data_IF_488911028262
#
_entry.id   IF_488911028262
#
_cell.length_a   1.000
_cell.length_b   1.000
_cell.length_c   1.000
_cell.angle_alpha   90.00
_cell.angle_beta   90.00
_cell.angle_gamma   90.00
#
_symmetry.space_group_name_H-M   'P 1'
#
loop_
_entity.id
_entity.type
_entity.pdbx_description
1 polymer ?
#
# COMPACT_ATOMS: atom_id res chain seq x y z
N UNK A 1 -6.16 11.15 -19.51
CA UNK A 1 -8.01 11.09 -19.26
C UNK A 1 -8.58 12.25 -19.34
N UNK A 2 -9.99 11.80 -19.41
CA UNK A 2 -10.91 13.03 -18.77
C UNK A 2 -11.84 12.68 -17.96
N UNK A 3 -11.03 12.55 -16.55
CA UNK A 3 -10.93 12.60 -15.08
C UNK A 3 -11.33 13.82 -14.37
N UNK A 4 -12.49 14.01 -14.45
CA UNK A 4 -12.90 15.25 -13.69
C UNK A 4 -13.30 15.07 -12.06
N UNK A 5 -12.91 14.23 -10.97
CA UNK A 5 -12.88 15.02 -10.03
C UNK A 5 -12.19 15.42 -9.31
N UNK A 6 -12.74 15.77 -8.08
CA UNK A 6 -11.77 16.76 -6.75
C UNK A 6 -10.70 15.85 -6.29
N UNK A 7 -9.58 16.07 -6.24
CA UNK A 7 -8.61 15.27 -5.39
C UNK A 7 -8.41 16.01 -4.23
N UNK A 8 -8.10 14.72 -3.39
CA UNK A 8 -7.84 14.87 -1.73
C UNK A 8 -6.20 14.66 -1.99
N UNK A 9 -5.45 15.54 -1.41
CA UNK A 9 -4.01 15.35 -1.33
C UNK A 9 -3.67 14.24 -0.22
N UNK A 10 -3.65 12.77 0.14
CA UNK A 10 -3.37 12.20 1.29
C UNK A 10 -1.63 11.10 1.22
N UNK A 11 -1.01 11.76 2.23
CA UNK A 11 0.32 11.36 2.03
C UNK A 11 0.46 10.81 3.66
N UNK A 12 1.93 10.30 3.86
CA UNK A 12 2.09 10.10 5.51
C UNK A 12 2.08 11.00 5.99
N UNK A 13 2.94 12.22 6.03
CA UNK A 13 2.60 13.41 6.76
C UNK A 13 0.92 13.90 7.23
N UNK A 14 0.04 13.64 6.56
CA UNK A 14 -0.90 14.18 6.65
C UNK A 14 -2.36 13.22 6.78
N UNK A 15 -1.63 11.87 7.06
CA UNK A 15 -2.88 10.60 6.52
C UNK A 15 -3.57 10.47 8.37
N UNK A 16 -3.17 11.40 9.55
CA UNK A 16 -4.15 10.99 10.61
C UNK A 16 -5.31 12.32 10.16
N UNK A 17 -5.05 13.59 9.75
CA UNK A 17 -6.25 14.63 9.34
C UNK A 17 -7.15 13.99 8.35
N UNK A 18 -6.07 13.91 7.01
CA UNK A 18 -7.10 13.51 6.34
C UNK A 18 -7.71 12.29 6.16
N UNK A 19 -7.27 11.29 6.98
CA UNK A 19 -8.03 10.35 6.84
C UNK A 19 -9.10 10.23 7.71
N UNK A 20 -9.23 11.12 8.53
CA UNK A 20 -10.18 11.26 9.41
C UNK A 20 -11.65 12.28 8.51
N UNK A 21 -11.00 13.11 7.98
CA UNK A 21 -11.73 13.75 6.97
C UNK A 21 -12.40 12.86 5.76
N UNK A 22 -11.63 11.87 5.46
CA UNK A 22 -12.19 11.22 3.87
C UNK A 22 -13.14 9.84 4.82
N UNK A 23 -12.90 9.68 5.97
CA UNK A 23 -13.92 8.65 7.09
C UNK A 23 -15.51 9.21 6.91
N UNK A 24 -15.23 10.46 7.35
CA UNK A 24 -16.40 11.57 7.52
C UNK A 24 -17.39 11.53 6.13
N UNK A 25 -16.35 11.92 5.04
CA UNK A 25 -17.45 11.67 3.71
C UNK A 25 -17.58 10.20 3.18
N UNK A 26 -16.78 9.24 3.64
CA UNK A 26 -17.41 7.63 3.57
C UNK A 26 -18.65 7.35 3.99
N UNK A 27 -18.77 7.90 5.18
CA UNK A 27 -20.00 7.62 6.53
C UNK A 27 -20.83 8.35 5.84
N UNK A 28 -20.90 9.48 5.44
CA UNK A 28 -21.94 10.52 4.73
C UNK A 28 -22.45 9.83 3.03
N UNK A 29 -21.86 8.12 2.81
CA UNK A 29 -22.18 7.86 1.53
C UNK A 29 -21.46 8.00 0.60
N UNK A 30 -20.50 8.99 0.47
CA UNK A 30 -19.62 9.56 -0.32
C UNK A 30 -19.12 7.77 -1.38
N UNK A 31 -18.41 7.64 -2.76
CA UNK A 31 -17.63 6.85 -2.76
C UNK A 31 -16.20 7.81 -3.13
N UNK A 32 -15.37 6.92 -2.66
CA UNK A 32 -13.96 7.41 -3.03
C UNK A 32 -13.33 6.33 -3.60
N UNK A 33 -12.14 6.99 -4.22
CA UNK A 33 -11.36 6.04 -4.82
C UNK A 33 -9.71 6.27 -4.08
N UNK A 34 -8.90 5.58 -3.64
CA UNK A 34 -7.45 5.40 -3.35
C UNK A 34 -6.69 5.15 -4.45
N UNK A 35 -5.74 6.35 -4.52
CA UNK A 35 -4.56 6.12 -5.93
C UNK A 35 -3.79 6.07 -5.14
N UNK A 36 -2.33 5.89 -5.82
CA UNK A 36 -0.89 5.93 -5.43
C UNK A 36 -0.66 6.78 -6.59
N UNK A 37 0.74 6.94 -6.30
CA UNK A 37 1.66 8.20 -7.73
C UNK A 37 2.12 6.76 -8.58
N UNK A 38 2.35 5.40 -7.98
CA UNK A 38 2.46 4.33 -8.86
C UNK A 38 2.48 3.02 -8.32
N UNK A 39 1.39 2.23 -9.53
CA UNK A 39 1.15 0.71 -8.85
C UNK A 39 0.33 0.70 -8.05
N UNK A 40 -0.21 -0.07 -6.89
CA UNK A 40 -0.94 -0.65 -6.09
C UNK A 40 -1.13 -0.11 -5.03
N UNK A 41 -1.99 0.65 -4.49
CA UNK A 41 -2.57 1.80 -3.67
C UNK A 41 -2.52 0.72 -2.14
N UNK A 42 -2.09 1.06 -1.08
CA UNK A 42 -2.18 0.57 -0.15
C UNK A 42 -0.68 -0.77 0.37
N UNK A 43 0.19 -0.46 -0.50
CA UNK A 43 1.38 -1.31 -0.43
C UNK A 43 2.32 -0.10 -0.58
N UNK A 44 3.59 -0.37 0.88
CA UNK A 44 4.23 0.82 0.86
C UNK A 44 3.96 1.95 0.89
N UNK A 45 2.55 2.19 0.96
CA UNK A 45 1.81 3.50 1.39
C UNK A 45 0.81 3.92 2.13
N UNK A 46 0.51 5.14 2.40
CA UNK A 46 -0.32 5.42 3.45
C UNK A 46 -1.85 4.62 3.20
N UNK A 47 -1.97 4.15 2.05
CA UNK A 47 -3.95 3.50 1.80
C UNK A 47 -4.00 2.76 2.91
N UNK A 48 -2.89 1.91 3.38
CA UNK A 48 -3.02 0.94 4.27
C UNK A 48 -3.74 1.27 5.38
N UNK A 49 -3.50 2.52 6.36
CA UNK A 49 -4.31 3.04 6.95
C UNK A 49 -5.27 3.38 6.95
N UNK A 50 -5.97 4.25 5.43
CA UNK A 50 -7.10 4.69 5.49
C UNK A 50 -7.89 2.94 5.59
N UNK A 51 -7.47 1.84 4.83
CA UNK A 51 -8.30 0.94 4.62
C UNK A 51 -8.73 0.35 5.96
N UNK A 52 -7.89 0.09 7.10
CA UNK A 52 -7.85 -0.28 8.06
C UNK A 52 -8.58 0.56 9.21
N UNK A 53 -8.71 1.57 8.79
CA UNK A 53 -9.75 2.67 9.61
C UNK A 53 -11.11 2.22 9.02
N UNK A 54 -11.21 2.49 7.25
CA UNK A 54 -12.77 2.06 6.69
C UNK A 54 -13.20 0.29 7.18
N UNK A 55 -12.38 -0.19 7.77
CA UNK A 55 -12.86 -1.81 7.66
C UNK A 55 -13.19 -1.78 9.34
N UNK A 56 -12.96 -0.86 10.24
CA UNK A 56 -13.23 -0.61 11.95
C UNK A 56 -14.43 -0.14 11.53
N UNK A 57 -14.91 0.58 10.67
CA UNK A 57 -16.23 1.66 10.61
C UNK A 57 -17.09 1.20 9.86
N UNK A 58 -17.13 -0.30 9.44
CA UNK A 58 -18.01 -1.44 8.87
C UNK A 58 -18.10 -0.88 7.57
N UNK A 59 -17.09 0.03 6.60
CA UNK A 59 -17.39 0.81 5.29
C UNK A 59 -16.70 -0.24 4.33
N UNK A 60 -17.17 -0.59 3.23
CA UNK A 60 -16.92 -1.84 2.27
C UNK A 60 -15.20 -0.87 1.74
N UNK A 61 -14.21 -1.96 1.55
CA UNK A 61 -13.41 -1.44 0.35
C UNK A 61 -13.30 -2.56 -0.50
N UNK A 62 -13.40 -2.04 -1.73
CA UNK A 62 -13.44 -2.73 -3.10
C UNK A 62 -11.84 -2.77 -3.39
N UNK A 63 -11.40 -3.54 -3.67
CA UNK A 63 -10.14 -3.75 -4.13
C UNK A 63 -10.06 -4.16 -5.63
N UNK A 64 -9.28 -3.16 -7.16
CA UNK A 64 -9.26 -3.35 -8.06
C UNK A 64 -7.95 -3.98 -8.26
N UNK A 65 -7.95 -4.78 -8.95
CA UNK A 65 -6.66 -5.55 -9.81
C UNK A 65 -5.40 -4.28 -10.86
N UNK A 66 -4.82 -4.49 -10.35
CA UNK A 66 -3.70 -3.44 -11.14
C UNK A 66 -1.99 -3.46 -10.66
N UNK A 67 -1.62 -2.96 -11.53
CA UNK A 67 0.39 -2.63 -11.72
C UNK A 67 0.54 -3.15 -10.17
N UNK A 68 1.56 -4.05 -10.30
CA UNK A 68 2.60 -4.17 -9.27
C UNK A 68 3.84 -4.73 -9.43
N UNK A 69 4.99 -3.71 -9.46
CA UNK A 69 6.58 -3.41 -9.89
C UNK A 69 7.07 -4.92 -9.07
N UNK A 70 6.72 -5.63 -8.00
CA UNK A 70 7.39 -6.61 -6.93
C UNK A 70 6.70 -7.81 -8.35
N UNK A 71 5.44 -7.88 -7.88
CA UNK A 71 4.92 -9.21 -8.84
C UNK A 71 6.00 -9.15 -10.27
N UNK A 72 5.39 -8.39 -11.00
CA UNK A 72 5.93 -7.78 -12.18
C UNK A 72 7.50 -8.26 -12.75
N UNK A 73 7.95 -8.16 -11.85
CA UNK A 73 9.34 -8.57 -11.48
C UNK A 73 9.70 -9.39 -11.76
N UNK A 74 8.92 -10.55 -10.74
CA UNK A 74 8.96 -11.69 -10.09
C UNK A 74 8.99 -12.73 -11.14
N UNK A 75 8.01 -12.54 -11.66
CA UNK A 75 7.75 -13.52 -12.70
C UNK A 75 8.60 -13.17 -13.75
N UNK A 76 9.22 -12.42 -14.26
CA UNK A 76 10.34 -12.05 -14.94
C UNK A 76 11.94 -12.74 -14.79
N UNK A 77 11.75 -13.24 -13.16
CA UNK A 77 13.18 -13.28 -12.55
C UNK A 77 13.50 -14.53 -12.73
N UNK A 78 13.26 -15.73 -13.27
CA UNK A 78 13.69 -16.84 -13.42
C UNK A 78 13.53 -17.65 -12.06
N UNK A 79 13.30 -16.91 -10.90
CA UNK A 79 13.20 -17.49 -9.42
C UNK A 79 11.64 -18.13 -9.25
N UNK A 80 11.21 -19.22 -8.03
CA UNK A 80 10.03 -19.93 -7.75
C UNK A 80 8.88 -18.86 -7.35
N UNK A 81 8.13 -18.73 -8.14
CA UNK A 81 7.11 -17.85 -8.10
C UNK A 81 5.77 -18.70 -6.96
N UNK A 82 6.00 -20.09 -6.55
CA UNK A 82 5.13 -20.95 -5.63
C UNK A 82 4.91 -19.84 -4.16
N UNK A 83 6.07 -19.74 -3.92
CA UNK A 83 6.46 -18.81 -2.17
C UNK A 83 7.32 -17.70 -2.41
N UNK A 84 6.71 -16.71 -2.26
CA UNK A 84 7.95 -14.90 -2.18
C UNK A 84 7.65 -14.51 -0.79
N UNK A 85 8.34 -13.53 -0.72
CA UNK A 85 8.70 -12.45 -0.18
C UNK A 85 8.61 -11.57 0.20
N UNK A 86 7.37 -10.45 0.08
CA UNK A 86 7.43 -9.21 -0.07
C UNK A 86 8.56 -8.21 0.84
N UNK A 87 9.93 -7.91 0.64
CA UNK A 87 10.13 -7.02 2.13
C UNK A 87 10.02 -5.25 1.91
N UNK A 88 9.35 -4.71 0.67
CA UNK A 88 9.54 -3.40 0.40
C UNK A 88 11.04 -3.10 0.71
N UNK A 89 10.89 -1.94 1.55
CA UNK A 89 12.01 -1.26 1.60
C UNK A 89 12.98 -1.31 2.83
N UNK A 90 14.45 -1.70 2.41
CA UNK A 90 14.91 -1.38 3.57
C UNK A 90 15.70 -0.68 4.12
N UNK A 91 16.04 -0.31 5.87
CA UNK A 91 16.44 0.56 6.19
C UNK A 91 17.28 1.55 5.47
N UNK A 92 17.46 2.76 5.32
CA UNK A 92 18.74 3.49 4.66
C UNK A 92 20.06 3.64 5.87
N UNK A 93 20.01 3.20 7.23
CA UNK A 93 21.36 3.12 7.97
C UNK A 93 21.96 1.76 7.77
N UNK A 94 23.09 2.22 7.45
CA UNK A 94 24.08 0.48 7.40
C UNK A 94 23.35 -0.44 8.57
N UNK A 95 23.50 0.06 9.66
CA UNK A 95 23.54 -1.31 11.03
C UNK A 95 21.76 -1.71 10.51
N UNK A 96 21.04 -1.14 10.74
CA UNK A 96 19.74 -1.49 10.91
C UNK A 96 19.18 -2.23 9.68
N UNK A 97 20.27 -1.92 8.48
CA UNK A 97 20.08 -2.78 7.45
C UNK A 97 20.41 -3.97 7.26
N UNK A 98 21.68 -4.09 8.12
CA UNK A 98 22.62 -5.47 7.95
C UNK A 98 21.74 -6.67 8.99
N UNK A 99 20.76 -5.85 10.40
CA UNK A 99 19.84 -6.61 11.38
C UNK A 99 19.09 -7.14 10.56
N UNK A 100 18.22 -6.06 9.45
CA UNK A 100 17.09 -6.93 8.54
C UNK A 100 17.54 -7.78 7.96
N UNK A 101 18.41 -7.30 7.01
CA UNK A 101 19.06 -8.92 6.24
C UNK A 101 19.29 -9.71 6.63
N UNK A 102 19.99 -9.77 7.77
CA UNK A 102 19.83 -10.91 8.72
C UNK A 102 18.61 -11.69 9.40
N UNK A 103 17.74 -10.80 9.89
CA UNK A 103 15.91 -11.10 9.65
C UNK A 103 15.40 -11.93 8.75
N UNK A 104 15.79 -11.24 7.17
CA UNK A 104 15.23 -11.58 5.85
C UNK A 104 15.85 -13.13 5.94
N UNK A 105 17.26 -13.05 5.93
CA UNK A 105 17.69 -14.98 6.05
C UNK A 105 16.85 -15.75 6.23
N UNK A 106 16.46 -15.57 7.19
CA UNK A 106 15.52 -16.40 8.32
C UNK A 106 14.05 -16.57 7.62
N UNK A 107 13.73 -16.30 6.53
CA UNK A 107 12.14 -16.31 5.75
C UNK A 107 12.50 -17.12 4.66
N UNK A 108 11.42 -17.37 4.73
CA UNK A 108 11.28 -19.08 3.69
C UNK A 108 10.70 -18.12 2.16
N UNK A 109 10.73 -18.65 1.01
CA UNK A 109 10.42 -18.36 -0.41
C UNK A 109 11.32 -17.89 -1.17
N UNK A 110 11.23 -17.55 -1.98
CA UNK A 110 12.14 -16.56 -3.71
C UNK A 110 12.10 -14.76 -2.64
#
# INVERSE_FOLDING_TARGET
FDIKKPLISYHEHNKEEKGAYILELLLEGQSIACVSDAGMPAISDPGADLVTKAIEEGIAVVPLPGANAALTALIASGLDTKSFTFAGFLPKRGKHRIEELKRLSQVTGT
#
